data_IF_471429148603
#
_entry.id   IF_471429148603
#
_cell.length_a   1.000
_cell.length_b   1.000
_cell.length_c   1.000
_cell.angle_alpha   90.00
_cell.angle_beta   90.00
_cell.angle_gamma   90.00
#
_symmetry.space_group_name_H-M   'P 1'
#
loop_
_entity.id
_entity.type
_entity.pdbx_description
1 polymer ?
#
# COMPACT_ATOMS: atom_id res chain seq x y z
N UNK A 1 -5.24 -36.47 -13.62
CA UNK A 1 -6.13 -36.81 -12.87
C UNK A 1 -6.71 -35.62 -11.75
N UNK A 2 -8.22 -35.18 -11.79
CA UNK A 2 -8.45 -33.92 -11.02
C UNK A 2 -9.37 -34.83 -9.76
N UNK A 3 -8.41 -34.70 -8.36
CA UNK A 3 -8.55 -35.36 -7.57
C UNK A 3 -10.12 -34.32 -7.03
N UNK A 4 -11.55 -35.22 -7.06
CA UNK A 4 -12.49 -34.92 -6.27
C UNK A 4 -12.60 -34.56 -4.98
N UNK A 5 -11.97 -33.63 -4.34
CA UNK A 5 -12.57 -33.17 -2.85
C UNK A 5 -13.75 -33.54 -2.27
N UNK A 6 -13.82 -33.63 -1.08
CA UNK A 6 -15.46 -33.69 -0.90
C UNK A 6 -16.02 -31.98 -0.01
N UNK A 7 -17.38 -31.69 -0.08
CA UNK A 7 -17.90 -30.64 -0.09
C UNK A 7 -16.72 -29.78 1.14
N UNK A 8 -16.33 -30.82 2.48
CA UNK A 8 -15.58 -30.06 3.68
C UNK A 8 -14.50 -29.96 2.96
N UNK A 9 -13.38 -31.00 1.87
CA UNK A 9 -12.48 -31.15 1.97
C UNK A 9 -12.05 -29.60 0.98
N UNK A 10 -13.08 -29.03 0.09
CA UNK A 10 -12.59 -27.71 -0.76
C UNK A 10 -13.11 -26.72 -0.15
N UNK A 11 -13.90 -26.40 1.44
CA UNK A 11 -14.34 -25.41 2.30
C UNK A 11 -12.59 -25.39 3.00
N UNK A 12 -11.93 -26.15 3.62
CA UNK A 12 -10.81 -26.49 4.05
C UNK A 12 -9.68 -25.77 2.90
N UNK A 13 -9.99 -26.35 2.30
CA UNK A 13 -8.33 -25.68 0.92
C UNK A 13 -8.10 -24.09 1.21
N UNK A 14 -10.21 -24.10 0.94
CA UNK A 14 -10.28 -22.14 0.31
C UNK A 14 -9.86 -21.60 1.78
N UNK A 15 -10.02 -21.83 2.89
CA UNK A 15 -9.29 -21.56 4.36
C UNK A 15 -8.16 -21.62 4.33
N UNK A 16 -7.30 -22.51 3.95
CA UNK A 16 -5.96 -22.84 4.09
C UNK A 16 -5.28 -21.49 2.94
N UNK A 17 -5.96 -21.25 2.11
CA UNK A 17 -5.69 -20.29 1.02
C UNK A 17 -5.68 -19.10 1.66
N UNK A 18 -7.34 -19.05 2.03
CA UNK A 18 -7.11 -17.45 2.15
C UNK A 18 -6.65 -16.99 3.30
N UNK A 19 -6.79 -17.56 4.41
CA UNK A 19 -6.19 -17.29 5.87
C UNK A 19 -5.33 -16.41 5.93
N UNK A 20 -3.91 -16.67 5.17
CA UNK A 20 -2.39 -16.53 5.40
C UNK A 20 -2.22 -14.99 4.77
N UNK A 21 -3.03 -14.36 3.68
CA UNK A 21 -3.68 -13.47 2.88
C UNK A 21 -4.41 -12.74 3.94
N UNK A 22 -5.78 -12.92 4.53
CA UNK A 22 -6.34 -11.85 5.58
C UNK A 22 -5.62 -11.88 6.37
N UNK A 23 -4.86 -12.81 7.12
CA UNK A 23 -3.68 -12.40 8.26
C UNK A 23 -3.03 -11.21 8.05
N UNK A 24 -1.64 -11.60 7.18
CA UNK A 24 -1.45 -10.88 6.22
C UNK A 24 -1.34 -9.38 6.28
N UNK A 25 -2.77 -8.76 5.47
CA UNK A 25 -3.24 -7.27 4.87
C UNK A 25 -3.28 -6.82 6.36
N UNK A 26 -4.81 -7.86 7.46
CA UNK A 26 -4.93 -7.35 8.78
C UNK A 26 -3.45 -6.66 9.48
N UNK A 27 -2.64 -7.74 9.65
CA UNK A 27 -1.56 -6.89 10.17
C UNK A 27 -0.78 -6.09 9.68
N UNK A 28 -0.51 -5.62 8.21
CA UNK A 28 -0.17 -4.43 7.82
C UNK A 28 -0.79 -3.40 7.87
N UNK A 29 -2.07 -3.55 8.01
CA UNK A 29 -2.96 -2.40 8.31
C UNK A 29 -2.99 -2.24 9.88
N UNK A 30 -2.49 -3.20 10.70
CA UNK A 30 -2.81 -3.48 11.90
C UNK A 30 -1.65 -2.03 12.51
N UNK A 31 -0.20 -2.36 11.85
CA UNK A 31 1.02 -1.62 12.07
C UNK A 31 0.86 -0.08 11.16
N UNK A 32 0.26 0.17 10.16
CA UNK A 32 0.00 1.85 9.77
C UNK A 32 -1.06 2.41 10.83
N UNK A 33 -2.37 1.94 10.76
CA UNK A 33 -3.79 2.44 11.33
C UNK A 33 -3.53 2.57 13.00
N UNK A 34 -2.99 1.43 13.62
CA UNK A 34 -3.01 1.40 14.98
C UNK A 34 -1.30 2.18 15.63
N UNK A 35 -0.59 1.36 15.17
CA UNK A 35 0.92 1.32 15.56
C UNK A 35 1.10 2.69 14.60
N UNK A 36 0.82 2.98 13.93
CA UNK A 36 1.34 4.57 12.69
C UNK A 36 2.38 4.39 12.51
N UNK A 37 3.13 3.10 12.28
CA UNK A 37 4.12 3.04 11.78
C UNK A 37 4.03 3.57 10.35
N UNK A 38 4.98 4.28 9.87
CA UNK A 38 4.97 4.41 8.55
C UNK A 38 5.64 3.52 7.32
N UNK A 39 4.98 3.78 6.03
CA UNK A 39 5.47 2.93 5.12
C UNK A 39 6.70 2.39 5.23
N UNK A 40 7.48 1.09 5.22
CA UNK A 40 8.92 0.85 5.11
C UNK A 40 9.14 1.20 3.78
N UNK A 41 9.64 2.46 3.63
CA UNK A 41 10.43 2.58 2.02
C UNK A 41 11.48 1.42 1.78
N UNK A 42 11.39 0.85 0.72
CA UNK A 42 12.33 0.43 0.34
C UNK A 42 14.02 0.88 0.41
N UNK A 43 14.22 2.52 0.70
CA UNK A 43 15.13 3.35 0.45
C UNK A 43 14.97 4.37 1.27
N UNK A 44 14.35 4.42 2.69
CA UNK A 44 14.75 5.48 3.35
C UNK A 44 13.52 6.86 3.27
N UNK A 45 13.46 6.81 1.71
CA UNK A 45 12.83 8.33 1.32
C UNK A 45 11.08 8.31 1.49
N UNK A 46 10.23 9.22 1.82
CA UNK A 46 9.23 9.64 0.81
C UNK A 46 8.36 8.68 0.23
N UNK A 47 7.76 7.45 0.37
CA UNK A 47 6.31 7.01 -0.62
C UNK A 47 6.00 8.29 -1.23
N UNK A 48 6.60 9.44 -1.85
CA UNK A 48 5.67 10.16 -2.42
C UNK A 48 5.00 10.11 -4.34
N UNK A 49 3.67 9.82 -3.94
CA UNK A 49 3.32 9.52 -5.04
C UNK A 49 3.72 10.37 -6.05
N UNK A 50 4.35 9.75 -7.59
CA UNK A 50 4.21 10.31 -8.47
C UNK A 50 3.41 11.97 -8.90
N UNK A 51 2.52 11.39 -8.84
CA UNK A 51 1.38 13.16 -8.66
C UNK A 51 1.56 14.26 -7.97
N UNK A 52 1.95 13.64 -6.79
CA UNK A 52 2.35 14.72 -5.55
C UNK A 52 3.49 15.55 -5.68
N UNK A 53 4.53 15.25 -6.15
CA UNK A 53 5.52 15.52 -6.45
C UNK A 53 5.39 16.53 -7.26
N UNK A 54 5.43 16.27 -8.61
CA UNK A 54 4.69 17.21 -9.99
C UNK A 54 3.74 18.29 -9.52
N UNK A 55 2.97 17.93 -8.42
CA UNK A 55 2.33 19.51 -8.27
C UNK A 55 2.53 19.90 -7.13
N UNK A 56 3.73 19.70 -6.47
CA UNK A 56 4.70 20.57 -5.61
C UNK A 56 5.61 21.46 -6.32
N UNK A 57 6.44 20.45 -7.13
CA UNK A 57 7.61 21.08 -8.19
C UNK A 57 6.63 22.46 -9.11
N UNK A 58 5.71 21.66 -9.65
CA UNK A 58 4.49 23.22 -10.35
C UNK A 58 4.43 24.58 -9.25
N UNK A 59 3.71 24.01 -8.08
CA UNK A 59 3.77 25.06 -6.80
C UNK A 59 4.99 25.97 -6.82
N UNK A 60 6.25 25.42 -6.33
CA UNK A 60 6.90 25.73 -6.53
C UNK A 60 7.44 26.72 -7.34
N UNK A 61 7.66 26.34 -8.77
CA UNK A 61 7.64 26.96 -10.00
C UNK A 61 6.98 28.24 -10.18
N UNK A 62 5.84 28.28 -9.65
CA UNK A 62 4.54 29.41 -9.62
C UNK A 62 4.64 29.98 -8.61
N UNK A 63 5.05 29.97 -7.22
CA UNK A 63 5.61 30.54 -6.48
C UNK A 63 7.41 31.44 -6.62
N UNK A 64 8.07 30.79 -7.17
CA UNK A 64 9.19 31.43 -7.69
C UNK A 64 8.96 32.22 -8.84
N UNK A 65 8.44 32.00 -9.45
CA UNK A 65 7.34 32.91 -11.19
C UNK A 65 7.10 34.30 -10.32
N UNK A 66 5.94 34.02 -9.28
CA UNK A 66 5.53 35.14 -9.06
C UNK A 66 6.74 36.16 -7.96
N UNK A 67 7.42 35.30 -7.01
CA UNK A 67 8.35 36.32 -6.61
C UNK A 67 9.36 36.86 -7.42
N UNK A 68 9.42 36.50 -8.85
CA UNK A 68 10.57 36.69 -9.75
C UNK A 68 9.84 37.83 -10.24
N UNK A 69 8.28 38.38 -10.08
CA UNK A 69 8.53 39.80 -10.67
C UNK A 69 8.51 40.50 -11.80
N UNK A 70 8.24 39.80 -12.75
CA UNK A 70 8.38 40.08 -14.42
C UNK A 70 7.04 39.93 -14.49
#
# INVERSE_FOLDING_TARGET
MAIKLSPAGRRLATVMVSAPFVVATSWILYKRLVLGEEPRKADGRLFEPSGVRERDELEKQKLNLEEKGL
#
